data_IF_066268397744
#
_entry.id   IF_066268397744
#
_cell.length_a   1.000
_cell.length_b   1.000
_cell.length_c   1.000
_cell.angle_alpha   90.00
_cell.angle_beta   90.00
_cell.angle_gamma   90.00
#
_symmetry.space_group_name_H-M   'P 1'
#
loop_
_entity.id
_entity.type
_entity.pdbx_description
1 polymer ?
#
# COMPACT_ATOMS: atom_id res chain seq x y z
N UNK A 1 -16.22 17.58 12.46
CA UNK A 1 -15.00 18.12 12.23
C UNK A 1 -14.05 17.65 12.30
N UNK A 2 -12.66 17.84 11.79
CA UNK A 2 -11.16 17.17 11.20
C UNK A 2 -10.91 17.84 12.62
N UNK A 3 -10.53 16.61 13.55
CA UNK A 3 -9.31 16.50 14.65
C UNK A 3 -8.59 17.13 14.73
N UNK A 4 -7.88 17.60 13.68
CA UNK A 4 -6.39 18.50 13.87
C UNK A 4 -6.76 20.06 13.61
N UNK A 5 -7.54 20.25 12.56
CA UNK A 5 -7.70 21.01 11.38
C UNK A 5 -9.18 21.94 11.47
N UNK A 6 -9.79 21.40 11.98
CA UNK A 6 -11.79 21.71 12.38
C UNK A 6 -12.48 21.81 10.70
N UNK A 7 -11.97 21.68 9.88
CA UNK A 7 -12.25 21.77 8.73
C UNK A 7 -13.28 20.25 8.03
N UNK A 8 -14.20 20.83 6.95
CA UNK A 8 -14.69 19.62 6.27
C UNK A 8 -13.64 17.94 5.79
N UNK A 9 -14.10 17.48 6.83
CA UNK A 9 -12.88 15.88 6.69
C UNK A 9 -13.78 14.92 5.71
N UNK A 10 -12.43 14.59 4.96
CA UNK A 10 -12.45 13.62 3.68
C UNK A 10 -12.53 12.48 3.79
N UNK A 11 -12.07 12.01 5.15
CA UNK A 11 -11.28 10.71 5.65
C UNK A 11 -11.84 10.03 7.03
N UNK A 12 -12.90 9.29 7.25
CA UNK A 12 -12.64 8.74 8.70
C UNK A 12 -12.05 7.03 8.66
N UNK A 13 -11.51 7.22 10.16
CA UNK A 13 -11.13 6.09 10.58
C UNK A 13 -11.84 5.28 11.43
N UNK A 14 -11.77 4.16 11.33
CA UNK A 14 -12.59 2.96 12.36
C UNK A 14 -12.65 3.42 13.71
N UNK A 15 -11.80 4.18 14.01
CA UNK A 15 -12.11 4.70 15.81
C UNK A 15 -12.82 6.43 15.77
N UNK A 16 -13.87 6.67 14.68
CA UNK A 16 -14.44 7.86 14.35
C UNK A 16 -13.83 9.10 14.39
N UNK A 17 -12.13 9.02 14.33
CA UNK A 17 -11.09 9.99 14.16
C UNK A 17 -11.15 10.61 12.66
N UNK A 18 -11.72 11.92 12.40
CA UNK A 18 -11.86 12.57 10.91
C UNK A 18 -10.52 13.51 10.51
N UNK A 19 -9.62 13.33 9.15
CA UNK A 19 -8.96 14.25 8.87
C UNK A 19 -9.79 14.96 7.75
N UNK A 20 -9.71 16.18 7.49
CA UNK A 20 -9.98 17.26 6.11
C UNK A 20 -7.99 16.83 5.18
N UNK A 21 -8.89 17.09 4.38
CA UNK A 21 -7.98 17.38 2.98
C UNK A 21 -6.26 17.04 3.46
N UNK A 22 -5.49 18.63 3.98
CA UNK A 22 -4.71 18.91 4.29
C UNK A 22 -3.75 17.81 5.29
N UNK A 23 -4.92 17.59 6.51
CA UNK A 23 -4.26 16.45 7.23
C UNK A 23 -4.06 15.22 6.88
N UNK A 24 -5.53 14.86 6.00
CA UNK A 24 -4.81 13.46 5.52
C UNK A 24 -3.70 12.87 4.46
N UNK A 25 -3.59 14.30 3.82
CA UNK A 25 -2.16 13.68 2.59
C UNK A 25 -0.92 14.19 3.35
N UNK A 26 -0.77 14.78 4.56
CA UNK A 26 0.34 15.09 5.41
C UNK A 26 0.24 13.58 6.26
N UNK A 27 -0.65 12.94 6.91
CA UNK A 27 -1.02 11.43 7.62
C UNK A 27 -0.42 10.32 6.52
N UNK A 28 -0.47 10.30 5.35
CA UNK A 28 -0.29 9.13 4.21
C UNK A 28 1.02 9.39 3.47
N UNK A 29 1.22 10.86 4.01
CA UNK A 29 3.15 10.61 3.28
C UNK A 29 3.77 10.45 4.45
N UNK A 30 3.32 10.72 5.69
CA UNK A 30 4.27 10.07 7.26
C UNK A 30 4.07 8.68 7.02
N UNK A 31 2.80 7.87 6.93
CA UNK A 31 2.58 6.53 6.95
C UNK A 31 3.48 5.72 5.74
N UNK A 32 3.60 6.65 4.89
CA UNK A 32 4.64 5.57 3.70
C UNK A 32 6.38 6.09 4.34
N UNK A 33 6.61 6.79 4.32
CA UNK A 33 7.86 6.85 5.69
C UNK A 33 8.00 6.09 6.42
N UNK A 34 6.75 6.30 7.44
CA UNK A 34 7.17 4.89 8.48
C UNK A 34 7.19 3.48 7.86
N UNK A 35 6.48 3.14 6.54
CA UNK A 35 6.20 2.12 6.28
C UNK A 35 7.97 1.43 5.58
N UNK A 36 8.24 2.48 5.03
CA UNK A 36 9.75 2.39 4.65
C UNK A 36 10.08 2.28 5.24
N UNK A 37 10.99 2.54 6.56
CA UNK A 37 11.99 3.01 7.28
C UNK A 37 11.03 1.78 8.49
N UNK A 38 10.06 1.19 8.56
CA UNK A 38 9.95 -0.02 9.01
C UNK A 38 10.52 -1.47 9.25
N UNK A 39 10.17 -1.28 7.64
CA UNK A 39 10.36 -3.04 6.38
C UNK A 39 11.52 -2.42 6.17
N UNK A 40 12.79 -1.76 6.02
CA UNK A 40 13.90 -1.13 5.81
C UNK A 40 13.85 -1.53 4.38
N UNK A 41 12.70 -1.00 3.65
CA UNK A 41 12.73 -1.08 1.97
C UNK A 41 13.51 -0.65 0.95
N UNK A 42 14.20 0.68 1.48
CA UNK A 42 15.16 1.48 0.58
C UNK A 42 16.63 2.09 1.61
N UNK A 43 17.27 1.82 0.67
CA UNK A 43 19.15 2.11 1.48
C UNK A 43 19.59 3.41 0.36
N UNK A 44 20.49 3.90 0.93
CA UNK A 44 21.51 5.32 0.02
C UNK A 44 21.89 4.32 -0.99
N UNK A 45 21.97 5.07 -2.32
CA UNK A 45 22.65 4.49 -3.39
C UNK A 45 21.40 3.02 -4.19
N UNK A 46 20.28 3.42 -3.43
CA UNK A 46 19.58 2.19 -4.47
C UNK A 46 18.84 2.77 -5.55
N UNK A 47 18.60 1.97 -6.53
CA UNK A 47 18.09 2.54 -7.95
C UNK A 47 16.62 1.73 -7.89
N UNK A 48 15.70 1.93 -7.94
CA UNK A 48 14.24 1.75 -7.05
C UNK A 48 13.64 1.44 -8.94
N UNK A 49 13.29 0.71 -9.40
CA UNK A 49 12.54 -0.28 -10.31
C UNK A 49 10.97 0.23 -10.52
N UNK A 50 9.82 0.28 -11.13
CA UNK A 50 8.54 0.80 -10.82
C UNK A 50 7.93 0.32 -12.50
N UNK A 51 6.96 -0.27 -12.21
CA UNK A 51 6.38 -0.20 -13.00
C UNK A 51 5.12 0.62 -13.35
N UNK A 52 4.98 1.68 -14.56
CA UNK A 52 4.38 2.83 -14.87
C UNK A 52 2.65 2.29 -15.80
N UNK A 53 1.66 2.30 -14.65
CA UNK A 53 0.69 2.16 -15.45
C UNK A 53 -1.12 2.88 -15.08
N UNK A 54 -1.59 3.11 -15.62
CA UNK A 54 -2.71 3.57 -15.24
C UNK A 54 -3.41 3.49 -13.84
N UNK A 55 -3.55 2.55 -13.82
CA UNK A 55 -3.97 2.39 -12.15
C UNK A 55 -4.14 3.57 -11.01
N UNK A 56 -4.81 3.53 -10.84
CA UNK A 56 -4.25 4.44 -9.10
C UNK A 56 -3.30 4.39 -8.55
N UNK A 57 -2.81 2.95 -7.92
CA UNK A 57 -2.21 2.27 -6.88
C UNK A 57 -0.51 2.90 -7.41
N UNK A 58 -0.61 2.18 -8.87
CA UNK A 58 0.87 2.12 -9.70
C UNK A 58 1.21 4.13 -9.71
N UNK A 59 -0.20 5.02 -10.42
CA UNK A 59 0.32 6.39 -9.97
C UNK A 59 0.35 6.78 -8.88
N UNK A 60 0.08 5.97 -7.49
CA UNK A 60 -0.01 7.06 -6.32
C UNK A 60 2.07 6.37 -6.25
N UNK A 61 2.16 5.44 -6.40
CA UNK A 61 3.28 4.56 -6.32
C UNK A 61 4.65 5.54 -6.47
N UNK A 62 4.18 5.88 -8.09
CA UNK A 62 5.29 7.01 -9.05
C UNK A 62 5.23 8.44 -7.84
N UNK A 63 4.52 8.76 -7.48
CA UNK A 63 4.39 10.15 -7.13
C UNK A 63 5.19 9.85 -5.49
N UNK A 64 4.58 9.04 -5.14
CA UNK A 64 5.73 8.41 -3.84
C UNK A 64 7.39 8.56 -4.13
N UNK A 65 7.48 7.67 -5.04
CA UNK A 65 8.86 6.89 -5.32
C UNK A 65 9.99 8.74 -6.08
N UNK A 66 8.94 9.46 -6.64
CA UNK A 66 9.54 10.78 -7.26
C UNK A 66 9.71 11.96 -5.77
N UNK A 67 8.60 11.86 -5.09
CA UNK A 67 8.95 13.08 -3.59
C UNK A 67 9.96 12.39 -2.98
N UNK A 68 10.04 10.95 -2.17
CA UNK A 68 11.07 10.23 -1.80
C UNK A 68 12.29 10.58 -2.53
N UNK A 69 12.69 10.55 -3.83
CA UNK A 69 13.93 10.26 -4.17
C UNK A 69 14.39 11.49 -4.22
N UNK A 70 13.60 12.54 -4.29
CA UNK A 70 13.37 14.49 -4.21
C UNK A 70 14.27 14.91 -2.55
N UNK A 71 14.24 13.80 -1.52
CA UNK A 71 14.50 13.96 0.03
C UNK A 71 15.39 12.92 0.36
N UNK A 72 15.90 12.40 -0.68
CA UNK A 72 16.54 11.06 -0.07
C UNK A 72 17.84 10.57 -1.50
N UNK A 73 19.06 10.04 -0.85
CA UNK A 73 20.08 9.56 -1.93
C UNK A 73 19.71 8.07 -2.38
N UNK A 74 18.90 8.34 -3.29
CA UNK A 74 18.31 7.08 -4.20
C UNK A 74 17.66 7.32 -5.66
N UNK A 75 17.85 6.61 -6.53
CA UNK A 75 17.58 7.05 -7.96
C UNK A 75 16.27 6.02 -8.20
N UNK A 76 15.14 6.54 -9.04
CA UNK A 76 14.10 5.65 -9.58
C UNK A 76 14.16 5.21 -11.20
N UNK A 77 13.77 4.60 -11.42
CA UNK A 77 14.39 3.96 -12.90
C UNK A 77 12.55 3.15 -13.39
N UNK A 78 12.28 3.33 -14.62
CA UNK A 78 10.84 2.80 -15.14
C UNK A 78 11.33 1.36 -15.62
N UNK A 79 10.70 0.29 -15.63
CA UNK A 79 10.81 -0.73 -15.74
C UNK A 79 10.56 -0.99 -17.34
N UNK A 80 11.17 -2.04 -18.43
CA UNK A 80 12.37 -2.87 -18.10
C UNK A 80 13.51 -1.64 -17.95
N UNK A 81 14.25 -1.97 -17.29
CA UNK A 81 15.52 -1.36 -16.80
C UNK A 81 16.95 -2.38 -16.26
N UNK A 82 17.75 -2.37 -16.76
CA UNK A 82 18.67 -3.11 -15.78
C UNK A 82 19.80 -2.49 -15.11
N UNK A 83 19.27 -1.35 -14.41
CA UNK A 83 20.13 -0.47 -13.30
C UNK A 83 19.29 -0.69 -12.12
N UNK A 84 17.74 -1.25 -11.84
CA UNK A 84 17.12 -1.46 -11.00
C UNK A 84 17.85 -2.76 -10.33
N UNK A 85 18.22 -2.30 -8.83
CA UNK A 85 18.59 -3.17 -7.94
C UNK A 85 17.80 -3.36 -6.99
N UNK A 86 16.12 -2.81 -6.85
CA UNK A 86 14.96 -3.08 -6.10
C UNK A 86 13.86 -2.90 -7.41
N UNK A 87 12.85 -3.57 -7.04
CA UNK A 87 11.51 -3.51 -7.57
C UNK A 87 10.42 -3.05 -6.30
N UNK A 88 10.12 -1.74 -6.73
CA UNK A 88 9.03 -1.37 -6.04
C UNK A 88 7.65 -1.93 -6.81
N UNK A 89 6.58 -2.70 -6.16
CA UNK A 89 5.45 -2.93 -6.67
C UNK A 89 4.74 -2.50 -5.83
N UNK A 90 3.03 -2.00 -7.00
CA UNK A 90 1.72 -1.26 -6.68
C UNK A 90 0.70 -1.92 -5.81
N UNK A 91 1.61 -2.88 -4.77
CA UNK A 91 0.73 -3.74 -3.90
C UNK A 91 0.38 -3.08 -2.64
N UNK A 92 -1.28 -3.21 -2.41
CA UNK A 92 -1.94 -2.58 -1.13
C UNK A 92 -2.15 -3.71 0.13
N UNK A 93 -2.49 -2.83 1.26
CA UNK A 93 -3.34 -3.88 2.37
C UNK A 93 -4.60 -5.10 1.76
N UNK A 94 -4.95 -4.24 0.72
CA UNK A 94 -6.55 -4.92 0.45
C UNK A 94 -5.83 -5.90 -0.40
N UNK A 95 -4.74 -5.98 -1.50
CA UNK A 95 -4.37 -6.87 -2.29
C UNK A 95 -3.70 -7.98 -1.38
N UNK A 96 -3.15 -7.70 -0.60
CA UNK A 96 -2.03 -8.69 0.26
C UNK A 96 -3.22 -9.40 1.13
N UNK A 97 -4.01 -8.73 1.67
CA UNK A 97 -5.34 -9.98 2.41
C UNK A 97 -5.64 -10.44 1.68
N UNK A 98 -6.11 -10.60 0.37
CA UNK A 98 -6.82 -11.11 -0.34
C UNK A 98 -6.35 -12.35 -1.07
N UNK A 99 -5.06 -12.02 -1.35
CA UNK A 99 -3.70 -13.04 -1.71
C UNK A 99 -3.57 -14.12 -0.47
N UNK A 100 -3.43 -13.65 0.92
CA UNK A 100 -3.08 -14.15 2.00
C UNK A 100 -4.36 -15.53 1.87
N UNK A 101 -5.50 -14.80 2.11
CA UNK A 101 -6.21 -15.58 2.46
C UNK A 101 -6.35 -16.41 1.55
N UNK A 102 -6.74 -16.72 -0.02
CA UNK A 102 -6.85 -17.14 -1.05
C UNK A 102 -5.80 -18.08 -1.19
N UNK A 103 -4.25 -17.54 -0.48
CA UNK A 103 -3.29 -19.04 -0.92
C UNK A 103 -3.63 -19.79 0.62
N UNK A 104 -4.44 -19.61 1.93
CA UNK A 104 -4.52 -20.17 2.98
C UNK A 104 -5.96 -21.20 2.35
N UNK A 105 -7.04 -20.62 2.26
CA UNK A 105 -7.82 -21.84 1.19
C UNK A 105 -7.51 -22.45 0.39
N UNK A 106 -6.71 -22.40 -0.22
CA UNK A 106 -6.00 -23.29 -1.21
C UNK A 106 -5.04 -24.43 -0.53
N UNK A 107 -4.73 -24.35 0.67
CA UNK A 107 -3.80 -24.78 1.29
C UNK A 107 -2.45 -25.22 1.11
N UNK A 108 -2.21 -23.77 0.65
CA UNK A 108 -0.57 -23.44 0.23
C UNK A 108 -0.35 -21.94 0.98
N UNK A 109 0.05 -22.19 2.10
CA UNK A 109 0.61 -21.57 3.30
C UNK A 109 1.38 -21.40 3.45
N UNK A 110 2.57 -21.96 3.29
CA UNK A 110 4.20 -21.90 2.80
C UNK A 110 4.42 -20.75 1.96
N UNK A 111 3.49 -20.36 0.99
CA UNK A 111 4.04 -19.14 -0.58
C UNK A 111 3.28 -17.97 0.24
N UNK A 112 2.66 -18.07 1.50
CA UNK A 112 2.30 -16.56 1.59
C UNK A 112 3.83 -15.77 2.34
N UNK A 113 4.59 -16.69 2.90
CA UNK A 113 5.77 -16.03 3.00
C UNK A 113 6.25 -14.71 1.69
N UNK A 114 5.72 -14.86 0.78
CA UNK A 114 5.77 -14.34 -0.76
C UNK A 114 5.28 -12.53 -1.02
N UNK A 115 3.98 -12.78 0.35
CA UNK A 115 3.48 -11.80 0.88
C UNK A 115 3.72 -10.79 1.64
N UNK A 116 4.89 -10.84 2.17
CA UNK A 116 5.80 -10.18 3.13
C UNK A 116 6.12 -8.46 2.18
N UNK A 117 6.02 -7.74 3.21
CA UNK A 117 6.51 -6.44 2.53
C UNK A 117 7.68 -6.04 2.06
N UNK A 118 8.82 -6.69 2.14
CA UNK A 118 9.77 -7.54 1.52
C UNK A 118 9.91 -8.74 1.05
N UNK A 119 10.58 -9.05 -0.38
CA UNK A 119 10.80 -10.42 -0.75
C UNK A 119 11.95 -10.02 -1.58
N UNK A 120 13.00 -10.71 -1.38
CA UNK A 120 14.57 -10.36 -2.07
C UNK A 120 14.90 -8.75 -2.24
N UNK A 121 14.33 -8.67 -3.49
CA UNK A 121 14.74 -7.42 -4.18
C UNK A 121 13.54 -6.67 -4.18
N UNK A 122 12.47 -7.27 -4.10
CA UNK A 122 10.97 -6.74 -4.38
C UNK A 122 10.35 -6.17 -3.09
N UNK A 123 9.87 -4.90 -2.86
CA UNK A 123 9.67 -3.84 -2.00
C UNK A 123 8.00 -3.58 -2.47
N UNK A 124 7.39 -3.20 -1.52
CA UNK A 124 5.75 -3.09 -1.20
C UNK A 124 5.57 -1.67 -0.70
N UNK A 125 5.69 -0.50 -0.91
CA UNK A 125 5.57 -0.02 -0.24
C UNK A 125 4.55 0.91 0.04
N UNK A 126 3.52 0.48 -0.09
CA UNK A 126 1.80 0.66 -0.49
C UNK A 126 1.33 -0.57 0.29
N UNK A 127 2.12 -1.57 1.10
CA UNK A 127 1.34 -2.69 1.62
C UNK A 127 0.71 -2.36 2.75
N UNK A 128 0.72 -0.98 4.12
CA UNK A 128 -0.08 -1.41 4.71
C UNK A 128 -1.19 -0.08 4.43
N UNK A 129 -1.55 0.45 3.59
CA UNK A 129 -2.31 1.07 3.05
C UNK A 129 -3.83 0.48 2.09
N UNK A 130 -4.68 0.73 2.91
CA UNK A 130 -6.42 0.18 2.24
C UNK A 130 -6.38 0.88 0.46
N UNK A 131 -6.98 0.35 -0.03
CA UNK A 131 -7.44 0.98 -1.40
C UNK A 131 -7.69 2.31 -1.32
N UNK A 132 -8.94 2.59 -0.39
CA UNK A 132 -9.83 3.15 -0.39
C UNK A 132 -8.92 4.69 0.11
N UNK A 133 -7.40 4.80 0.73
CA UNK A 133 -6.99 5.60 1.27
C UNK A 133 -5.92 5.99 0.19
N UNK A 134 -5.31 4.69 -0.41
CA UNK A 134 -4.42 5.41 -2.14
C UNK A 134 -5.37 5.74 -3.10
N UNK A 135 -6.96 5.61 -3.13
CA UNK A 135 -7.81 6.17 -4.24
C UNK A 135 -8.03 7.84 -3.99
N UNK A 136 -8.30 7.87 -2.27
CA UNK A 136 -8.60 8.93 -1.93
C UNK A 136 -7.57 9.86 -1.95
N UNK A 137 -6.24 9.66 -1.51
CA UNK A 137 -4.87 10.32 -1.64
C UNK A 137 -4.47 10.92 -3.47
N UNK A 138 -4.71 9.94 -4.24
CA UNK A 138 -4.77 10.09 -5.61
C UNK A 138 -5.80 11.52 -6.05
N UNK A 139 -6.91 11.31 -5.56
CA UNK A 139 -8.36 12.53 -6.54
C UNK A 139 -7.63 13.69 -5.37
N UNK A 140 -7.37 13.52 -4.01
CA UNK A 140 -6.78 14.42 -2.91
C UNK A 140 -5.88 15.69 -4.44
N UNK A 141 -4.72 15.02 -4.65
CA UNK A 141 -3.53 15.29 -5.30
C UNK A 141 -3.95 15.49 -6.84
N UNK A 142 -4.84 15.09 -7.58
CA UNK A 142 -5.15 15.78 -8.70
C UNK A 142 -4.53 14.99 -9.52
N UNK A 143 -4.26 13.22 -8.98
CA UNK A 143 -3.41 12.65 -10.22
C UNK A 143 -4.03 11.74 -11.01
N UNK A 144 -3.84 12.28 -12.35
CA UNK A 144 -4.60 11.43 -13.54
C UNK A 144 -4.64 9.80 -13.28
N UNK A 145 -5.43 9.14 -12.85
CA UNK A 145 -5.64 7.38 -13.39
C UNK A 145 -6.63 6.85 -13.88
N UNK A 146 -6.86 5.88 -14.33
CA UNK A 146 -7.83 4.86 -14.79
C UNK A 146 -8.71 4.38 -13.98
N UNK A 147 -9.76 4.03 -13.52
CA UNK A 147 -10.33 3.35 -12.69
C UNK A 147 -11.13 2.22 -13.50
N UNK A 148 -11.11 0.90 -13.96
CA UNK A 148 -11.52 -0.54 -14.34
C UNK A 148 -12.21 -0.64 -13.04
N UNK A 149 -13.37 -0.83 -13.50
CA UNK A 149 -14.03 -2.34 -13.04
C UNK A 149 -13.67 -3.41 -12.92
N UNK A 150 -12.54 -3.79 -12.08
CA UNK A 150 -12.51 -5.25 -12.14
C UNK A 150 -13.24 -6.44 -11.77
N UNK A 151 -13.73 -7.36 -12.32
CA UNK A 151 -14.33 -8.41 -12.14
C UNK A 151 -13.70 -9.20 -10.75
N UNK A 152 -14.43 -9.14 -9.00
CA UNK A 152 -13.79 -9.76 -8.14
C UNK A 152 -14.22 -11.01 -8.33
N UNK A 153 -13.34 -11.72 -7.66
CA UNK A 153 -13.03 -13.68 -7.02
C UNK A 153 -14.13 -13.78 -6.08
N UNK A 154 -14.18 -14.79 -5.85
CA UNK A 154 -14.83 -15.62 -4.81
C UNK A 154 -14.70 -15.13 -3.12
N UNK A 155 -13.38 -14.91 -3.46
CA UNK A 155 -12.41 -14.73 -1.79
C UNK A 155 -12.63 -13.26 -1.88
N UNK A 156 -12.13 -12.46 -3.12
CA UNK A 156 -12.11 -10.67 -2.73
C UNK A 156 -13.31 -10.77 -2.40
N UNK A 157 -15.06 -11.05 -2.72
CA UNK A 157 -16.43 -10.38 -1.89
C UNK A 157 -16.31 -11.15 -1.01
N UNK A 158 -16.08 -12.49 -0.57
CA UNK A 158 -15.99 -12.64 1.00
C UNK A 158 -15.72 -11.92 1.95
N UNK A 159 -13.74 -11.77 1.55
CA UNK A 159 -13.46 -10.56 2.38
C UNK A 159 -13.63 -8.87 2.32
N UNK A 160 -14.30 -8.53 1.38
CA UNK A 160 -15.04 -7.48 1.62
C UNK A 160 -16.63 -7.27 1.78
N UNK A 161 -17.29 -8.48 2.17
CA UNK A 161 -18.46 -8.79 3.17
C UNK A 161 -17.65 -8.42 4.19
N UNK A 162 -17.09 -9.36 4.37
CA UNK A 162 -16.43 -9.50 5.83
C UNK A 162 -15.86 -8.29 6.80
N UNK A 163 -14.95 -7.62 5.71
CA UNK A 163 -14.73 -5.97 5.92
C UNK A 163 -15.57 -5.39 6.50
N UNK A 164 -16.83 -4.99 5.82
CA UNK A 164 -17.67 -4.57 5.95
C UNK A 164 -18.67 -4.83 7.72
N UNK A 165 -18.72 -6.05 8.09
CA UNK A 165 -19.23 -6.32 9.33
C UNK A 165 -18.28 -6.36 10.40
N UNK A 166 -16.94 -6.57 9.92
CA UNK A 166 -15.91 -6.42 11.08
C UNK A 166 -15.33 -5.52 10.40
N UNK A 167 -14.73 -4.47 10.78
CA UNK A 167 -13.89 -3.45 10.63
C UNK A 167 -12.11 -3.54 10.51
N UNK A 168 -11.42 -3.72 9.52
CA UNK A 168 -9.94 -3.55 9.91
C UNK A 168 -9.22 -5.62 10.05
N UNK A 169 -10.53 -6.31 9.40
CA UNK A 169 -9.88 -7.64 9.19
C UNK A 169 -8.79 -7.94 8.10
N UNK A 170 -8.86 -7.04 7.26
CA UNK A 170 -7.75 -6.97 6.18
C UNK A 170 -6.46 -6.99 6.62
N UNK A 171 -6.24 -5.56 7.50
CA UNK A 171 -5.29 -5.42 8.32
C UNK A 171 -5.06 -6.90 9.21
N UNK A 172 -6.23 -7.09 10.10
CA UNK A 172 -5.56 -8.50 11.25
C UNK A 172 -4.98 -9.17 10.19
N UNK A 173 -5.40 -10.05 9.47
CA UNK A 173 -4.72 -11.03 8.10
C UNK A 173 -3.65 -10.23 7.85
N UNK A 174 -3.22 -9.11 7.74
CA UNK A 174 -1.46 -8.68 7.19
C UNK A 174 -0.92 -8.57 8.34
N UNK A 175 -1.55 -8.14 9.68
CA UNK A 175 -0.75 -8.02 10.97
C UNK A 175 -0.38 -9.90 10.70
N UNK A 176 -1.14 -10.14 11.39
CA UNK A 176 -1.34 -12.24 11.35
C UNK A 176 0.24 -12.58 11.07
N UNK A 177 0.02 -12.28 9.42
CA UNK A 177 1.45 -12.83 8.98
C UNK A 177 2.66 -11.98 8.65
N UNK A 178 2.59 -10.68 9.11
CA UNK A 178 4.01 -10.00 9.59
C UNK A 178 4.23 -10.53 11.04
N UNK A 179 3.21 -10.95 11.98
CA UNK A 179 3.62 -11.23 13.32
C UNK A 179 4.54 -12.84 13.23
N UNK A 180 3.70 -13.83 12.70
CA UNK A 180 4.02 -15.13 12.35
C UNK A 180 5.72 -14.96 11.31
N UNK A 181 6.14 -14.09 11.05
CA UNK A 181 7.55 -14.03 10.42
C UNK A 181 8.50 -12.92 10.84
N UNK A 182 7.92 -12.53 11.79
CA UNK A 182 8.40 -11.44 12.77
C UNK A 182 9.43 -12.54 13.65
N UNK A 183 9.20 -13.39 14.33
CA UNK A 183 9.74 -14.37 15.14
C UNK A 183 10.81 -15.03 14.77
N UNK A 184 11.40 -15.61 13.12
CA UNK A 184 12.15 -15.84 12.85
C UNK A 184 13.52 -15.04 12.46
#
# INVERSE_FOLDING_TARGET
MCKLCETNPVYEFTNKRKLCKTCFIHYFEKKVLYTIRKFKMIQSGDFIGYKKTNDFRSVVLENILNFLSEKSNFQIVKLPSKKANKIAINSSLDLEANEIVSLIIKGDSSKTKKELPVEGNIIKPLYLFLDQEILLYSKLKGLKFEQSEKNKDKVENFLDEFEKKHPEVKRAVVNSLLELYASN
#
